data_IF_941737057601
#
_entry.id   IF_941737057601
#
_cell.length_a   1.000
_cell.length_b   1.000
_cell.length_c   1.000
_cell.angle_alpha   90.00
_cell.angle_beta   90.00
_cell.angle_gamma   90.00
#
_symmetry.space_group_name_H-M   'P 1'
#
loop_
_entity.id
_entity.type
_entity.pdbx_description
1 polymer ?
#
# COMPACT_ATOMS: atom_id res chain seq x y z
N UNK A 1 -10.68 2.06 -40.85
CA UNK A 1 -9.88 0.79 -40.76
C UNK A 1 -8.85 0.82 -39.64
N UNK A 2 -9.10 0.38 -38.81
CA UNK A 2 -7.32 0.83 -37.76
C UNK A 2 -6.63 -0.29 -38.00
N UNK A 3 -4.98 0.01 -38.81
CA UNK A 3 -3.91 -1.15 -39.39
C UNK A 3 -3.42 -1.94 -38.20
N UNK A 4 -3.35 -3.15 -38.22
CA UNK A 4 -2.69 -4.29 -37.10
C UNK A 4 -1.33 -3.54 -36.58
N UNK A 5 -0.97 -2.90 -37.03
CA UNK A 5 0.12 -1.92 -36.34
C UNK A 5 -0.43 -1.22 -35.48
N UNK A 6 -1.54 -0.26 -35.13
CA UNK A 6 -2.42 0.52 -33.73
C UNK A 6 -2.96 -0.63 -33.28
N UNK A 7 -3.25 -2.08 -33.73
CA UNK A 7 -3.56 -3.20 -32.85
C UNK A 7 -2.76 -3.41 -31.87
N UNK A 8 -1.37 -4.21 -32.53
CA UNK A 8 -0.36 -4.40 -32.04
C UNK A 8 0.00 -3.10 -31.02
N UNK A 9 0.40 -2.18 -31.19
CA UNK A 9 0.75 -1.76 -30.66
C UNK A 9 -0.07 -1.23 -28.83
N UNK A 10 -1.56 -1.58 -29.42
CA UNK A 10 -2.34 -1.51 -28.17
C UNK A 10 -2.30 -2.67 -27.04
N UNK A 11 -1.87 -4.01 -28.00
CA UNK A 11 -1.11 -5.33 -27.06
C UNK A 11 -0.19 -4.73 -26.34
N UNK A 12 0.68 -4.17 -27.02
CA UNK A 12 2.12 -3.74 -26.25
C UNK A 12 2.49 -2.92 -25.63
N UNK A 13 1.24 -2.03 -25.23
CA UNK A 13 1.32 -1.08 -24.60
C UNK A 13 0.51 -0.71 -23.28
N UNK A 14 -0.25 -1.90 -23.29
CA UNK A 14 -1.34 -1.58 -21.91
C UNK A 14 -2.19 -2.70 -21.78
N UNK A 15 -2.12 -4.42 -22.20
CA UNK A 15 -3.12 -5.12 -21.90
C UNK A 15 -3.74 -5.11 -20.50
N UNK A 16 -2.67 -4.73 -19.22
CA UNK A 16 -2.93 -4.59 -17.90
C UNK A 16 -4.54 -3.50 -18.13
N UNK A 17 -4.97 -2.96 -19.17
CA UNK A 17 -5.98 -1.77 -18.84
C UNK A 17 -7.21 -2.59 -19.47
N UNK A 18 -6.90 -3.75 -20.52
CA UNK A 18 -7.81 -4.39 -20.78
C UNK A 18 -8.59 -5.50 -19.86
N UNK A 19 -10.07 -5.23 -19.92
CA UNK A 19 -10.65 -6.27 -19.47
C UNK A 19 -10.75 -7.90 -20.39
N UNK A 20 -10.80 -9.04 -19.78
CA UNK A 20 -11.15 -10.13 -20.25
C UNK A 20 -12.06 -10.05 -21.59
N UNK A 21 -13.23 -9.58 -21.65
CA UNK A 21 -14.23 -9.35 -22.76
C UNK A 21 -13.78 -8.36 -23.64
N UNK A 22 -12.90 -7.47 -23.37
CA UNK A 22 -12.18 -6.64 -24.65
C UNK A 22 -11.06 -7.60 -25.35
N UNK A 23 -10.50 -7.92 -24.44
CA UNK A 23 -9.36 -8.99 -24.77
C UNK A 23 -10.06 -9.92 -26.28
N UNK A 24 -11.14 -10.52 -25.30
CA UNK A 24 -11.65 -11.63 -26.26
C UNK A 24 -12.08 -11.01 -27.68
N UNK A 25 -12.94 -10.03 -28.12
CA UNK A 25 -13.23 -9.38 -28.70
C UNK A 25 -12.24 -8.78 -29.78
N UNK A 26 -11.14 -8.44 -29.27
CA UNK A 26 -9.38 -8.67 -30.29
C UNK A 26 -9.42 -10.31 -30.36
N UNK A 27 -9.74 -11.13 -29.79
CA UNK A 27 -8.81 -12.05 -30.39
C UNK A 27 -10.45 -12.65 -31.43
N UNK A 28 -10.95 -12.79 -31.20
CA UNK A 28 -12.62 -13.09 -32.02
C UNK A 28 -11.95 -12.04 -33.87
N UNK A 29 -11.29 -11.01 -33.37
CA UNK A 29 -11.25 -10.37 -34.74
C UNK A 29 -10.09 -11.03 -35.66
N UNK A 30 -9.02 -11.23 -35.21
CA UNK A 30 -7.82 -12.26 -35.47
C UNK A 30 -7.97 -13.35 -36.21
N UNK A 31 -8.81 -14.00 -35.43
CA UNK A 31 -10.07 -15.30 -36.17
C UNK A 31 -10.59 -15.06 -37.13
N UNK A 32 -11.32 -13.88 -37.41
CA UNK A 32 -11.99 -13.68 -38.49
C UNK A 32 -11.26 -13.41 -39.56
N UNK A 33 -10.21 -13.06 -39.35
CA UNK A 33 -9.40 -12.62 -40.39
C UNK A 33 -8.29 -13.56 -40.66
N UNK A 34 -8.09 -14.69 -40.15
CA UNK A 34 -7.18 -15.70 -39.98
C UNK A 34 -5.86 -15.69 -39.60
N UNK A 35 -5.68 -14.59 -38.95
CA UNK A 35 -4.52 -15.09 -37.90
C UNK A 35 -4.15 -15.64 -37.15
N UNK A 36 -5.50 -15.80 -36.64
CA UNK A 36 -5.29 -17.03 -35.30
C UNK A 36 -5.95 -18.41 -35.54
N UNK A 37 -5.98 -19.36 -35.18
CA UNK A 37 -6.59 -20.12 -35.92
C UNK A 37 -7.60 -20.31 -34.46
N UNK A 38 -8.83 -20.98 -34.96
CA UNK A 38 -10.10 -21.30 -33.90
C UNK A 38 -9.94 -22.04 -32.48
N UNK A 39 -8.67 -22.57 -33.10
CA UNK A 39 -8.62 -24.08 -31.94
C UNK A 39 -7.80 -23.24 -30.61
N UNK A 40 -6.69 -22.26 -31.14
CA UNK A 40 -6.15 -21.44 -30.71
C UNK A 40 -6.29 -19.88 -29.70
N UNK A 41 -7.27 -19.80 -29.93
CA UNK A 41 -8.12 -18.32 -29.80
C UNK A 41 -8.04 -18.15 -28.55
N UNK A 42 -9.05 -19.87 -27.75
CA UNK A 42 -9.20 -19.58 -25.92
C UNK A 42 -7.98 -19.49 -25.13
N UNK A 43 -6.96 -19.94 -25.89
CA UNK A 43 -5.60 -20.04 -25.17
C UNK A 43 -4.87 -18.76 -24.79
N UNK A 44 -5.16 -17.48 -26.09
CA UNK A 44 -4.41 -16.82 -26.63
C UNK A 44 -5.41 -15.66 -25.33
N UNK A 45 -6.76 -16.13 -25.42
CA UNK A 45 -7.40 -14.90 -24.63
C UNK A 45 -6.46 -15.07 -23.35
N UNK A 46 -6.68 -16.35 -22.61
CA UNK A 46 -6.23 -16.49 -21.27
C UNK A 46 -4.56 -16.26 -21.20
N UNK A 47 -3.52 -16.69 -22.15
CA UNK A 47 -2.46 -16.11 -21.61
C UNK A 47 -2.04 -14.56 -21.93
N UNK A 48 -3.32 -13.89 -22.60
CA UNK A 48 -3.37 -12.20 -22.73
C UNK A 48 -3.66 -11.86 -21.29
N UNK A 49 -4.84 -12.06 -20.89
CA UNK A 49 -5.59 -11.69 -19.70
C UNK A 49 -4.83 -12.08 -18.32
N UNK A 50 -4.11 -13.10 -18.23
CA UNK A 50 -2.77 -13.61 -17.27
C UNK A 50 -1.83 -12.36 -17.56
N UNK A 51 -1.08 -12.49 -18.78
CA UNK A 51 -0.15 -11.31 -18.65
C UNK A 51 -0.61 -10.12 -18.69
N UNK A 52 -1.38 -9.61 -18.76
CA UNK A 52 -2.35 -8.20 -18.41
C UNK A 52 -2.18 -7.78 -16.90
N UNK A 53 -3.28 -8.91 -16.08
CA UNK A 53 -2.89 -9.13 -14.37
C UNK A 53 -1.58 -9.37 -14.18
N UNK A 54 -0.60 -10.09 -14.33
CA UNK A 54 0.54 -9.44 -14.09
C UNK A 54 1.12 -8.20 -14.15
N UNK A 55 1.34 -7.59 -15.13
CA UNK A 55 1.95 -6.68 -15.40
C UNK A 55 1.53 -5.11 -14.50
N UNK A 56 -0.23 -5.48 -14.60
CA UNK A 56 -1.29 -4.56 -13.64
C UNK A 56 -0.31 -4.68 -12.37
N UNK A 57 -0.43 -5.96 -11.40
CA UNK A 57 0.41 -6.18 -10.37
C UNK A 57 1.67 -5.30 -10.14
N UNK A 58 2.53 -5.46 -11.20
CA UNK A 58 3.84 -4.73 -11.29
C UNK A 58 4.05 -3.56 -11.15
N UNK A 59 3.19 -2.50 -12.06
CA UNK A 59 2.85 -1.36 -11.75
C UNK A 59 2.55 -0.94 -10.66
N UNK A 60 1.46 -1.47 -10.23
CA UNK A 60 0.83 -1.34 -8.86
C UNK A 60 1.77 -1.04 -7.63
N UNK A 61 2.72 -1.84 -7.67
CA UNK A 61 3.84 -1.94 -6.48
C UNK A 61 5.20 -1.02 -7.15
N UNK A 62 5.09 -0.34 -8.47
CA UNK A 62 5.78 0.73 -8.61
C UNK A 62 5.30 1.90 -7.96
N UNK A 63 4.44 2.18 -8.21
CA UNK A 63 3.16 3.14 -7.96
C UNK A 63 3.71 3.06 -6.42
N UNK A 64 3.44 2.60 -5.88
CA UNK A 64 3.10 2.03 -4.35
C UNK A 64 4.74 2.71 -3.74
N UNK A 65 5.82 1.95 -4.38
CA UNK A 65 6.90 2.66 -3.88
C UNK A 65 7.66 4.02 -4.26
N UNK A 66 7.06 4.56 -5.21
CA UNK A 66 7.01 5.80 -5.53
C UNK A 66 6.52 6.56 -4.62
N UNK A 67 5.70 6.60 -4.28
CA UNK A 67 4.63 7.26 -3.53
C UNK A 67 4.97 6.75 -2.32
N UNK A 68 5.55 6.18 -1.81
CA UNK A 68 6.16 5.81 -0.46
C UNK A 68 7.44 6.72 -0.37
N UNK A 69 8.56 6.44 -1.57
CA UNK A 69 9.49 7.40 -1.51
C UNK A 69 9.30 8.80 -1.41
N UNK A 70 8.40 9.28 -2.00
CA UNK A 70 7.80 10.97 -2.06
C UNK A 70 7.66 11.34 -1.16
N UNK A 71 6.49 10.67 -0.02
CA UNK A 71 6.10 10.67 0.99
C UNK A 71 7.27 10.74 2.16
N UNK A 72 8.09 9.83 2.24
CA UNK A 72 9.14 9.51 2.91
C UNK A 72 9.97 11.16 3.08
N UNK A 73 10.50 11.48 1.22
CA UNK A 73 11.59 12.72 0.89
C UNK A 73 10.67 14.49 1.84
N UNK A 74 8.93 13.95 1.95
CA UNK A 74 8.78 15.52 2.43
C UNK A 74 8.42 15.02 3.94
N UNK A 75 8.83 14.06 4.53
CA UNK A 75 8.63 13.87 5.85
C UNK A 75 7.31 13.69 6.12
N UNK A 76 6.61 13.16 5.70
CA UNK A 76 5.11 13.17 6.06
C UNK A 76 5.50 12.02 7.06
N UNK A 77 4.69 12.16 8.35
CA UNK A 77 4.79 11.38 9.31
C UNK A 77 3.41 10.19 8.92
N UNK A 78 4.38 9.05 9.35
CA UNK A 78 3.66 7.19 9.04
C UNK A 78 2.55 7.54 10.11
N UNK A 79 1.79 6.43 10.29
CA UNK A 79 0.94 6.07 11.32
C UNK A 79 1.26 5.62 12.47
N UNK A 80 2.69 4.88 11.94
CA UNK A 80 3.83 4.32 13.47
C UNK A 80 4.46 5.26 13.97
N UNK A 81 4.63 6.27 13.13
CA UNK A 81 4.97 7.78 13.72
C UNK A 81 4.54 8.51 14.67
N UNK A 82 3.24 8.29 14.42
CA UNK A 82 2.16 8.61 15.15
C UNK A 82 1.97 8.18 16.68
N UNK A 83 2.59 9.31 17.74
CA UNK A 83 2.58 8.32 18.92
C UNK A 83 0.83 8.89 19.64
N UNK A 84 0.65 7.86 20.16
CA UNK A 84 -0.63 7.84 20.55
C UNK A 84 -1.12 9.02 21.88
N UNK A 85 -2.19 9.70 22.31
CA UNK A 85 -2.28 10.33 23.38
C UNK A 85 -1.68 9.58 24.59
N UNK A 86 -2.28 8.41 24.85
CA UNK A 86 -1.79 7.42 26.12
C UNK A 86 -0.15 7.58 26.22
N UNK A 87 0.22 7.31 24.83
CA UNK A 87 2.10 7.41 25.05
C UNK A 87 2.37 8.37 25.15
N UNK A 88 2.22 9.76 25.12
CA UNK A 88 2.37 10.72 24.83
C UNK A 88 2.12 11.29 27.23
N UNK A 89 0.88 10.92 26.97
CA UNK A 89 0.42 10.78 28.81
C UNK A 89 1.29 9.82 29.79
N UNK A 90 1.75 9.05 29.07
CA UNK A 90 2.95 8.22 29.41
C UNK A 90 4.28 8.97 29.98
N UNK A 91 4.74 9.55 28.54
CA UNK A 91 6.03 9.74 28.71
C UNK A 91 6.04 10.96 29.65
N UNK A 92 4.88 11.95 29.48
CA UNK A 92 5.07 13.18 30.62
C UNK A 92 5.42 12.94 31.96
N UNK A 93 4.38 11.92 31.89
CA UNK A 93 4.18 11.13 33.52
C UNK A 93 5.85 10.91 34.03
N UNK A 94 6.12 9.99 33.29
CA UNK A 94 7.45 9.39 34.05
C UNK A 94 8.93 10.56 33.61
N UNK A 95 8.52 11.55 32.91
CA UNK A 95 9.26 12.88 32.87
C UNK A 95 9.15 13.78 34.39
N UNK A 96 8.05 13.86 34.78
CA UNK A 96 7.69 14.39 36.07
C UNK A 96 8.10 13.65 37.08
N UNK A 97 7.69 12.71 36.70
CA UNK A 97 8.72 11.67 38.36
C UNK A 97 9.89 12.20 38.24
N UNK A 98 10.95 12.06 37.04
CA UNK A 98 12.28 12.08 37.11
C UNK A 98 12.80 13.01 38.16
N UNK A 99 11.89 14.38 37.79
CA UNK A 99 12.09 15.83 37.70
C UNK A 99 11.92 15.97 39.51
N UNK A 100 10.80 15.33 39.80
CA UNK A 100 10.81 15.39 41.23
C UNK A 100 11.69 14.64 42.09
N UNK A 101 11.96 13.56 41.67
CA UNK A 101 13.10 13.05 42.08
C UNK A 101 14.65 13.37 42.04
N UNK A 102 15.09 14.24 40.94
CA UNK A 102 16.15 14.98 40.59
C UNK A 102 16.17 16.18 41.60
N UNK A 103 14.98 16.86 41.48
CA UNK A 103 15.04 18.38 42.33
C UNK A 103 14.87 17.77 43.82
N UNK A 104 14.43 16.74 44.52
CA UNK A 104 14.42 16.49 45.57
C UNK A 104 12.62 17.56 46.32
N UNK A 105 12.05 17.79 45.29
CA UNK A 105 10.37 18.51 45.07
C UNK A 105 9.53 17.36 46.37
N UNK A 106 9.35 16.28 45.88
CA UNK A 106 8.90 15.10 46.62
C UNK A 106 9.45 13.97 47.46
N UNK A 107 8.37 13.29 48.82
CA UNK A 107 9.06 12.62 49.43
C UNK A 107 9.47 11.34 48.50
N UNK A 108 10.16 10.36 48.81
CA UNK A 108 9.92 8.94 48.11
C UNK A 108 8.63 7.90 48.22
N UNK A 109 7.71 8.56 49.59
CA UNK A 109 6.24 8.24 49.85
C UNK A 109 5.68 8.61 48.82
N UNK A 110 5.55 10.32 48.38
CA UNK A 110 4.89 10.93 47.35
C UNK A 110 5.30 10.53 46.29
N UNK A 111 6.03 9.75 45.86
CA UNK A 111 6.37 9.11 44.68
C UNK A 111 5.92 8.09 44.12
N UNK A 112 5.21 7.59 45.22
CA UNK A 112 5.40 6.24 45.40
C UNK A 112 4.06 5.60 45.36
N UNK A 113 3.00 7.14 45.55
CA UNK A 113 1.86 6.65 45.32
C UNK A 113 1.33 7.37 44.35
N UNK A 114 1.91 8.69 43.67
CA UNK A 114 1.81 9.05 42.55
C UNK A 114 1.70 7.98 41.57
N UNK A 115 3.08 7.09 41.59
CA UNK A 115 2.97 6.19 40.51
C UNK A 115 1.66 5.09 40.21
N UNK A 116 0.99 4.43 41.87
CA UNK A 116 0.05 3.88 41.84
C UNK A 116 -1.11 4.58 41.28
N UNK A 117 -1.49 5.73 41.43
CA UNK A 117 -2.64 6.55 40.96
C UNK A 117 -2.75 6.68 39.46
N UNK A 118 -1.11 7.22 38.82
CA UNK A 118 -0.96 7.39 37.52
C UNK A 118 -1.46 5.67 36.86
N UNK A 119 -0.95 4.42 37.27
CA UNK A 119 -1.14 2.84 36.72
C UNK A 119 -2.31 2.86 36.71
N UNK A 120 -3.22 3.19 37.56
CA UNK A 120 -4.69 3.23 37.52
C UNK A 120 -4.38 1.30 38.64
N UNK A 121 -3.84 1.22 39.35
CA UNK A 121 -3.59 0.09 40.40
C UNK A 121 -4.12 0.57 41.61
N UNK A 122 -4.87 1.89 42.07
CA UNK A 122 -5.30 2.22 43.03
C UNK A 122 -6.90 1.53 42.86
N UNK A 123 -7.66 0.42 42.93
CA UNK A 123 -9.04 0.30 43.11
C UNK A 123 -9.98 0.89 42.14
#
# INVERSE_FOLDING_TARGET
MSSIFEKSINLGLGLFSYSREKVEEIVDELVNKGEVARKDAKDLVNDLVKKGEEEKEELKKIIKDEVTESLDYMNVAKKEDLISEKDIRKIIREELINILNEQNIATKDDIINLKKELNGENK
#
